data_IF_707530419657
#
_entry.id   IF_707530419657
#
_cell.length_a   1.000
_cell.length_b   1.000
_cell.length_c   1.000
_cell.angle_alpha   90.00
_cell.angle_beta   90.00
_cell.angle_gamma   90.00
#
_symmetry.space_group_name_H-M   'P 1'
#
loop_
_entity.id
_entity.type
_entity.pdbx_description
1 polymer ?
#
# COMPACT_ATOMS: atom_id res chain seq x y z
N UNK A 1 -54.80 18.24 10.22
CA UNK A 1 -54.04 19.89 9.18
C UNK A 1 -53.15 19.44 8.72
N UNK A 2 -53.31 18.99 7.09
CA UNK A 2 -52.78 18.70 6.21
C UNK A 2 -51.94 19.91 5.63
N UNK A 3 -50.43 20.41 4.95
CA UNK A 3 -50.55 21.15 4.29
C UNK A 3 -50.54 21.08 2.91
N UNK A 4 -51.15 22.19 2.11
CA UNK A 4 -51.70 22.08 1.11
C UNK A 4 -50.51 22.82 -0.10
N UNK A 5 -50.16 22.16 -0.83
CA UNK A 5 -49.11 22.50 -2.19
C UNK A 5 -49.57 23.29 -2.85
N UNK A 6 -48.79 24.43 -2.82
CA UNK A 6 -49.31 25.95 -4.06
C UNK A 6 -48.50 25.23 -5.37
N UNK A 7 -49.02 24.94 -6.47
CA UNK A 7 -48.53 24.98 -7.89
C UNK A 7 -48.65 26.29 -8.66
N UNK A 8 -47.42 26.60 -8.89
CA UNK A 8 -47.46 28.18 -10.29
C UNK A 8 -48.05 27.82 -11.24
N UNK A 9 -48.73 29.25 -12.43
CA UNK A 9 -49.30 28.55 -13.58
C UNK A 9 -48.42 28.75 -14.78
N UNK A 10 -48.63 27.46 -15.81
CA UNK A 10 -47.93 27.51 -16.85
C UNK A 10 -47.73 29.01 -17.84
N UNK A 11 -47.05 29.12 -18.91
CA UNK A 11 -47.03 30.29 -19.80
C UNK A 11 -47.10 29.44 -21.01
N UNK A 12 -47.60 29.63 -22.20
CA UNK A 12 -48.56 29.69 -23.17
C UNK A 12 -47.02 29.25 -24.63
N UNK A 13 -47.27 28.07 -25.08
CA UNK A 13 -46.44 27.74 -25.97
C UNK A 13 -46.75 28.57 -27.68
N UNK A 14 -45.84 29.06 -28.14
CA UNK A 14 -45.94 28.90 -29.54
C UNK A 14 -44.62 28.39 -30.73
N UNK A 15 -44.78 28.60 -31.77
CA UNK A 15 -45.06 27.18 -32.94
C UNK A 15 -43.34 27.23 -33.42
N UNK A 16 -42.76 26.13 -34.09
CA UNK A 16 -41.69 26.02 -34.29
C UNK A 16 -41.82 26.20 -35.85
N UNK A 17 -40.37 25.47 -36.39
CA UNK A 17 -40.23 25.09 -37.76
C UNK A 17 -38.84 24.85 -38.09
N UNK A 18 -38.32 24.17 -38.57
CA UNK A 18 -37.25 23.96 -39.46
C UNK A 18 -35.81 23.47 -39.56
N UNK A 19 -35.60 21.86 -38.71
CA UNK A 19 -34.75 21.17 -40.16
C UNK A 19 -33.30 21.35 -40.00
N UNK A 20 -32.27 20.07 -40.22
CA UNK A 20 -31.11 20.25 -39.73
C UNK A 20 -30.35 20.18 -41.01
N UNK A 21 -29.00 21.00 -40.78
CA UNK A 21 -28.19 21.61 -41.71
C UNK A 21 -27.07 20.82 -41.76
N UNK A 22 -26.61 19.48 -42.59
CA UNK A 22 -25.34 19.18 -43.08
C UNK A 22 -24.10 19.87 -42.93
N UNK A 23 -23.17 20.04 -42.75
CA UNK A 23 -22.19 20.29 -43.11
C UNK A 23 -21.17 19.52 -44.15
N UNK A 24 -21.43 19.66 -45.18
CA UNK A 24 -20.85 18.57 -45.94
C UNK A 24 -19.12 18.74 -45.72
N UNK A 25 -18.95 18.19 -45.96
CA UNK A 25 -16.69 17.89 -45.97
C UNK A 25 -16.58 16.73 -46.55
N UNK A 26 -16.45 16.67 -48.08
CA UNK A 26 -16.44 15.51 -49.07
C UNK A 26 -15.16 15.81 -50.10
N UNK A 27 -14.11 15.04 -50.04
CA UNK A 27 -13.14 15.07 -50.84
C UNK A 27 -12.43 13.53 -50.50
N UNK A 28 -12.01 13.05 -51.18
CA UNK A 28 -11.79 11.40 -51.21
C UNK A 28 -11.98 9.99 -51.50
N UNK A 29 -12.72 9.60 -52.88
CA UNK A 29 -13.09 8.59 -53.25
C UNK A 29 -11.82 6.97 -52.87
N UNK A 30 -12.79 6.50 -52.37
CA UNK A 30 -12.00 5.38 -51.98
C UNK A 30 -13.03 3.94 -51.86
N UNK A 31 -13.19 3.11 -52.10
CA UNK A 31 -13.71 2.02 -52.08
C UNK A 31 -13.32 0.50 -51.79
N UNK A 32 -14.14 -0.19 -50.35
CA UNK A 32 -13.73 -1.66 -50.51
C UNK A 32 -13.09 -1.84 -49.26
N UNK A 33 -12.62 -2.36 -47.85
CA UNK A 33 -11.79 -2.92 -47.03
C UNK A 33 -13.02 -3.18 -45.71
N UNK A 34 -13.34 -4.47 -45.75
CA UNK A 34 -14.06 -5.39 -44.57
C UNK A 34 -13.08 -5.69 -44.04
N UNK A 35 -12.52 -5.13 -42.95
CA UNK A 35 -11.15 -5.45 -42.21
C UNK A 35 -11.39 -5.75 -40.58
N UNK A 36 -11.88 -6.66 -40.49
CA UNK A 36 -11.84 -7.37 -38.88
C UNK A 36 -10.58 -6.16 -37.86
N UNK A 37 -11.75 -5.57 -37.00
CA UNK A 37 -10.81 -5.25 -35.30
C UNK A 37 -10.59 -5.79 -34.94
N UNK A 38 -9.42 -6.64 -35.47
CA UNK A 38 -8.80 -7.74 -34.39
C UNK A 38 -8.66 -7.24 -33.28
N UNK A 39 -9.32 -7.59 -32.05
CA UNK A 39 -9.41 -7.40 -30.91
C UNK A 39 -7.63 -6.91 -30.12
N UNK A 40 -6.85 -6.17 -29.66
CA UNK A 40 -5.91 -6.09 -29.71
C UNK A 40 -6.04 -6.90 -28.09
N UNK A 41 -5.59 -7.86 -27.80
CA UNK A 41 -5.63 -8.82 -26.76
C UNK A 41 -5.29 -8.17 -25.88
N UNK A 42 -6.40 -8.07 -24.78
CA UNK A 42 -5.48 -7.21 -23.03
C UNK A 42 -4.96 -8.68 -23.04
N UNK A 43 -3.64 -8.29 -23.25
CA UNK A 43 -2.38 -8.50 -22.33
C UNK A 43 -2.58 -8.61 -21.03
N UNK A 44 -3.57 -9.26 -20.42
CA UNK A 44 -3.51 -9.81 -18.96
C UNK A 44 -2.18 -9.83 -18.79
N UNK A 45 -1.56 -8.33 -17.48
CA UNK A 45 -0.12 -8.45 -17.12
C UNK A 45 -0.27 -9.39 -15.82
N UNK A 46 0.08 -10.77 -16.71
CA UNK A 46 0.18 -11.70 -15.53
C UNK A 46 1.90 -12.24 -15.42
N UNK A 47 2.96 -11.35 -15.44
CA UNK A 47 4.16 -11.57 -15.19
C UNK A 47 3.92 -12.57 -13.80
N UNK A 48 4.09 -13.69 -13.70
CA UNK A 48 4.66 -14.57 -13.03
C UNK A 48 5.45 -13.42 -11.98
N UNK A 49 5.49 -12.97 -10.82
CA UNK A 49 6.50 -12.55 -9.24
C UNK A 49 7.40 -13.49 -10.03
N UNK A 50 8.11 -13.05 -10.63
CA UNK A 50 9.78 -13.51 -10.37
C UNK A 50 9.97 -12.95 -9.20
N UNK A 51 11.01 -14.39 -8.36
CA UNK A 51 11.83 -13.47 -7.16
C UNK A 51 12.24 -12.49 -7.32
N UNK A 52 11.84 -11.50 -7.52
CA UNK A 52 12.74 -9.74 -7.74
C UNK A 52 13.58 -9.49 -6.96
N UNK A 53 14.99 -9.93 -7.70
CA UNK A 53 16.25 -9.87 -6.60
C UNK A 53 16.48 -8.29 -6.35
N UNK A 54 16.44 -8.21 -4.86
CA UNK A 54 16.65 -6.71 -4.55
C UNK A 54 17.31 -6.18 -4.59
N UNK A 55 17.15 -5.24 -5.80
CA UNK A 55 18.14 -3.60 -5.92
C UNK A 55 18.01 -2.70 -5.08
N UNK A 56 19.43 -2.70 -4.48
CA UNK A 56 18.93 -1.64 -3.72
C UNK A 56 19.34 -0.36 -3.37
N UNK A 57 19.00 0.70 -3.11
CA UNK A 57 18.19 2.20 -3.62
C UNK A 57 19.30 3.03 -2.76
N UNK A 58 19.38 2.50 -1.22
CA UNK A 58 20.19 3.03 -0.16
C UNK A 58 21.37 2.85 0.04
N UNK A 59 22.19 4.02 0.52
CA UNK A 59 24.02 2.96 0.36
C UNK A 59 24.01 2.07 1.88
N UNK A 60 22.87 2.19 2.34
CA UNK A 60 23.03 1.24 3.57
C UNK A 60 22.85 -0.44 2.48
N UNK A 61 21.61 -0.29 1.92
CA UNK A 61 21.65 -1.50 1.30
C UNK A 61 22.60 -1.93 0.32
N UNK A 62 23.37 -1.03 -0.61
CA UNK A 62 24.71 -1.38 -1.06
C UNK A 62 25.44 -2.24 -0.53
N UNK A 63 25.58 -1.49 0.85
CA UNK A 63 26.67 -1.58 1.72
C UNK A 63 26.22 -3.51 2.41
N UNK A 64 25.18 -3.82 2.37
CA UNK A 64 24.65 -5.29 3.03
C UNK A 64 24.58 -5.98 2.04
N UNK A 65 24.05 -5.51 0.69
CA UNK A 65 24.25 -6.51 -0.39
C UNK A 65 25.61 -6.95 -0.75
N UNK A 66 26.51 -6.09 -0.79
CA UNK A 66 27.81 -5.88 -1.01
C UNK A 66 28.64 -6.83 0.49
N UNK A 67 27.69 -7.35 1.42
CA UNK A 67 28.42 -8.32 2.48
C UNK A 67 29.56 -7.40 3.50
N UNK A 68 29.63 -5.99 3.22
CA UNK A 68 30.36 -5.44 3.79
C UNK A 68 30.06 -5.08 5.35
N UNK A 69 28.56 -4.86 5.38
CA UNK A 69 27.58 -5.30 7.01
C UNK A 69 27.59 -6.54 6.94
N UNK A 70 28.40 -7.35 8.30
CA UNK A 70 27.82 -8.72 8.63
C UNK A 70 26.60 -9.10 9.14
N UNK A 71 26.30 -7.58 9.98
CA UNK A 71 25.22 -8.04 11.45
C UNK A 71 24.76 -6.55 11.29
N UNK A 72 23.25 -6.98 11.83
CA UNK A 72 22.22 -5.38 11.61
C UNK A 72 22.42 -5.06 13.10
N UNK A 73 23.55 -5.40 14.35
CA UNK A 73 24.21 -4.71 15.39
C UNK A 73 25.27 -3.43 15.05
N UNK A 74 25.84 -3.73 13.58
CA UNK A 74 26.74 -3.58 12.85
C UNK A 74 25.78 -2.35 12.28
N UNK A 75 25.00 -2.16 11.35
CA UNK A 75 24.23 -1.38 10.99
C UNK A 75 23.67 0.11 12.31
N UNK A 76 23.18 -0.36 13.03
CA UNK A 76 22.85 0.82 14.19
C UNK A 76 24.17 1.25 14.71
N UNK A 77 25.61 0.95 14.55
CA UNK A 77 26.61 1.65 14.71
C UNK A 77 26.98 3.01 13.92
N UNK A 78 26.32 2.98 12.88
CA UNK A 78 26.34 4.21 11.66
C UNK A 78 25.21 4.78 12.26
N UNK A 79 25.05 6.32 11.99
CA UNK A 79 24.09 7.19 11.76
C UNK A 79 23.57 7.07 10.54
N UNK A 80 23.03 5.95 9.98
CA UNK A 80 22.33 5.81 8.97
C UNK A 80 21.39 5.05 9.22
N UNK A 81 19.57 5.91 8.80
CA UNK A 81 18.20 5.08 8.79
C UNK A 81 18.22 3.70 8.16
N UNK A 82 17.44 2.65 8.57
CA UNK A 82 17.27 1.46 7.82
C UNK A 82 15.86 2.23 6.85
N UNK A 83 16.12 2.38 5.52
CA UNK A 83 14.63 2.68 5.01
C UNK A 83 13.96 1.67 3.72
N UNK A 84 14.90 0.83 3.94
CA UNK A 84 14.34 -0.98 2.91
C UNK A 84 14.08 -1.83 4.05
N UNK A 85 12.69 -2.27 3.59
CA UNK A 85 12.20 -3.54 4.47
C UNK A 85 13.12 -4.86 4.74
N UNK A 86 14.23 -5.04 3.13
CA UNK A 86 14.17 -6.05 2.67
C UNK A 86 15.65 -5.92 3.64
N UNK A 87 16.72 -4.78 4.10
CA UNK A 87 17.66 -4.97 4.95
C UNK A 87 17.57 -5.90 6.18
N UNK A 88 16.14 -5.73 6.45
CA UNK A 88 16.04 -6.69 7.67
C UNK A 88 15.72 -7.90 7.49
N UNK A 89 15.05 -8.48 6.25
CA UNK A 89 14.85 -9.85 5.45
C UNK A 89 15.99 -10.48 5.63
N UNK A 90 17.09 -9.48 4.63
CA UNK A 90 18.59 -10.39 4.32
C UNK A 90 19.01 -10.86 6.18
N UNK A 91 18.48 -10.24 7.34
CA UNK A 91 19.85 -10.36 8.44
C UNK A 91 19.00 -11.28 9.07
N UNK A 92 17.28 -11.25 9.23
CA UNK A 92 16.48 -12.06 9.96
C UNK A 92 15.65 -12.79 9.59
N UNK A 93 15.24 -12.71 7.60
CA UNK A 93 14.28 -13.21 7.59
C UNK A 93 13.78 -14.13 7.64
N UNK A 94 14.15 -15.64 8.06
CA UNK A 94 13.85 -17.33 8.77
C UNK A 94 13.19 -16.89 9.87
N UNK A 95 14.26 -16.13 11.09
CA UNK A 95 13.26 -15.76 12.81
C UNK A 95 12.51 -15.21 12.70
N UNK A 96 12.04 -14.20 11.77
CA UNK A 96 10.96 -13.20 12.23
C UNK A 96 9.60 -13.85 12.40
N UNK A 97 9.29 -13.73 13.45
CA UNK A 97 7.53 -14.07 13.68
C UNK A 97 7.18 -12.04 13.84
N UNK A 98 5.84 -12.35 12.98
CA UNK A 98 4.19 -11.10 13.25
C UNK A 98 3.45 -11.72 13.95
N UNK A 99 3.28 -10.91 14.95
CA UNK A 99 1.91 -10.71 15.52
C UNK A 99 1.25 -9.72 15.61
N UNK A 100 0.05 -9.90 15.37
CA UNK A 100 -0.81 -8.68 14.79
C UNK A 100 -1.72 -8.25 16.70
N UNK A 101 -1.32 -7.39 17.09
CA UNK A 101 -2.34 -7.56 18.39
C UNK A 101 -3.67 -6.86 18.19
N UNK A 102 -3.98 -6.06 17.35
CA UNK A 102 -5.30 -5.74 17.71
C UNK A 102 -5.99 -4.75 15.90
N UNK A 103 -6.61 -4.99 15.31
CA UNK A 103 -6.99 -3.96 13.95
C UNK A 103 -8.57 -3.32 15.12
N UNK A 104 -7.95 -1.97 14.81
CA UNK A 104 -9.21 -1.43 15.18
C UNK A 104 -9.66 -0.40 14.23
N UNK A 105 -11.15 -0.32 13.54
CA UNK A 105 -12.16 0.60 12.78
C UNK A 105 -11.77 1.98 13.70
N UNK A 106 -10.90 2.70 12.27
CA UNK A 106 -11.25 4.45 12.23
C UNK A 106 -12.43 5.09 11.30
N UNK A 107 -12.78 5.62 11.75
CA UNK A 107 -14.28 6.09 11.48
C UNK A 107 -13.50 8.15 10.88
N UNK A 108 -14.00 8.29 9.65
CA UNK A 108 -14.28 9.91 9.22
C UNK A 108 -15.58 10.06 8.92
N UNK A 109 -16.25 10.82 9.61
CA UNK A 109 -17.52 11.74 9.38
C UNK A 109 -17.14 12.04 7.88
N UNK A 110 -18.27 11.85 6.75
CA UNK A 110 -18.16 13.07 5.59
C UNK A 110 -19.15 12.95 4.96
N UNK A 111 -19.23 14.01 4.17
CA UNK A 111 -20.73 14.74 3.69
C UNK A 111 -21.41 13.40 2.93
N UNK A 112 -21.23 12.41 2.52
CA UNK A 112 -21.68 10.79 2.12
C UNK A 112 -21.87 10.24 3.10
N UNK A 113 -21.50 10.25 4.20
CA UNK A 113 -21.64 9.63 5.41
C UNK A 113 -20.26 9.34 6.00
N UNK A 114 -19.95 7.99 7.13
CA UNK A 114 -19.27 7.83 7.53
C UNK A 114 -18.34 6.54 6.75
N UNK A 115 -16.88 7.23 6.72
CA UNK A 115 -15.98 6.76 5.83
C UNK A 115 -15.10 5.63 6.58
N UNK A 116 -15.38 4.74 6.70
CA UNK A 116 -14.35 3.61 7.66
C UNK A 116 -12.85 3.26 7.11
N UNK A 117 -12.03 3.28 8.06
CA UNK A 117 -10.71 2.32 7.43
C UNK A 117 -10.30 1.68 8.63
N UNK A 118 -9.34 0.78 8.57
CA UNK A 118 -8.83 -0.31 9.68
C UNK A 118 -7.08 0.20 10.00
N UNK A 119 -6.93 0.44 10.93
CA UNK A 119 -5.59 0.51 11.78
C UNK A 119 -5.14 -1.15 12.19
N UNK A 120 -4.11 -1.22 11.86
CA UNK A 120 -3.46 -2.63 12.12
C UNK A 120 -2.72 -2.02 13.25
N UNK A 121 -1.98 -3.27 14.08
CA UNK A 121 -0.95 -3.01 14.69
C UNK A 121 -0.47 -4.56 14.97
N UNK A 122 0.90 -3.84 14.42
CA UNK A 122 1.96 -5.31 14.15
C UNK A 122 3.25 -4.99 15.09
N UNK A 123 3.71 -6.63 15.55
CA UNK A 123 5.10 -6.46 16.22
C UNK A 123 5.37 -7.61 15.52
N UNK A 124 6.41 -7.58 15.15
CA UNK A 124 7.61 -8.33 14.44
C UNK A 124 8.71 -8.57 15.50
N UNK A 125 9.37 -9.36 15.74
CA UNK A 125 10.58 -10.05 16.25
C UNK A 125 10.77 -11.42 16.25
N UNK A 126 12.45 -11.87 16.48
CA UNK A 126 12.84 -12.89 16.80
C UNK A 126 13.59 -13.76 17.68
N UNK A 127 12.73 -13.48 18.65
CA UNK A 127 12.60 -13.60 20.26
C UNK A 127 14.41 -13.43 21.05
N UNK A 128 14.95 -12.85 19.69
CA UNK A 128 16.38 -13.15 20.23
C UNK A 128 17.17 -11.87 20.19
N UNK A 129 16.53 -10.60 20.95
CA UNK A 129 16.55 -9.08 21.31
C UNK A 129 16.50 -8.32 19.98
N UNK A 130 15.74 -9.19 19.13
CA UNK A 130 15.22 -7.95 18.01
C UNK A 130 13.54 -7.82 18.21
N UNK A 131 13.44 -6.39 18.53
CA UNK A 131 11.93 -5.76 18.31
C UNK A 131 11.53 -4.52 17.29
N UNK A 132 10.20 -5.15 16.63
CA UNK A 132 9.66 -3.74 15.58
C UNK A 132 8.83 -3.89 15.64
N UNK A 133 8.12 -2.51 15.70
CA UNK A 133 6.24 -2.40 15.80
C UNK A 133 6.08 -1.33 14.44
N UNK A 134 4.93 -2.09 13.85
CA UNK A 134 4.84 -1.51 12.45
C UNK A 134 3.15 -0.79 13.25
N UNK A 135 2.45 0.11 12.76
CA UNK A 135 0.94 0.88 12.26
C UNK A 135 0.81 1.53 11.42
N UNK A 136 -0.32 0.42 10.75
CA UNK A 136 -0.36 1.49 9.25
C UNK A 136 -2.45 1.19 9.63
N UNK A 137 -2.69 2.15 8.50
CA UNK A 137 -4.04 2.47 8.45
C UNK A 137 -4.37 2.38 6.82
N UNK A 138 -5.22 1.30 6.42
CA UNK A 138 -5.53 0.97 5.01
C UNK A 138 -7.53 0.83 4.88
N UNK A 139 -7.63 1.04 3.77
CA UNK A 139 -9.31 0.86 3.79
C UNK A 139 -9.75 -1.02 3.81
N UNK A 140 -8.66 -1.81 3.55
CA UNK A 140 -8.85 -2.95 3.46
C UNK A 140 -7.85 -3.61 4.88
N UNK A 141 -8.22 -4.59 5.13
CA UNK A 141 -7.44 -5.44 6.51
C UNK A 141 -6.19 -5.96 6.21
N UNK A 142 -6.56 -6.37 5.03
CA UNK A 142 -4.90 -7.62 4.50
C UNK A 142 -4.05 -6.66 4.28
N UNK A 143 -4.07 -5.16 3.51
CA UNK A 143 -3.25 -3.80 3.21
C UNK A 143 -2.89 -3.70 3.87
N UNK A 144 -3.98 -3.03 5.24
CA UNK A 144 -3.16 -2.52 6.50
C UNK A 144 -2.12 -3.41 7.29
N UNK A 145 -2.66 -4.88 7.21
CA UNK A 145 -1.61 -5.86 7.86
C UNK A 145 -0.08 -6.12 7.20
N UNK A 146 -0.45 -6.18 6.22
CA UNK A 146 1.02 -6.11 5.36
C UNK A 146 1.56 -4.41 5.28
N UNK A 147 1.08 -2.98 5.28
CA UNK A 147 1.61 -2.34 5.22
C UNK A 147 2.23 -2.02 6.99
N UNK A 148 1.53 -2.46 7.60
CA UNK A 148 2.49 -2.83 9.30
C UNK A 148 3.47 -3.72 9.33
N UNK A 149 3.49 -4.36 8.28
CA UNK A 149 4.38 -5.39 8.41
C UNK A 149 5.56 -4.62 8.22
N UNK A 150 5.45 -4.32 6.99
CA UNK A 150 6.91 -3.49 6.39
C UNK A 150 7.19 -2.60 7.01
N UNK A 151 6.26 -1.70 8.08
CA UNK A 151 6.65 -0.28 8.75
C UNK A 151 7.81 -1.38 10.10
N UNK A 152 6.73 -1.87 10.73
CA UNK A 152 7.45 -2.75 11.68
C UNK A 152 9.03 -3.07 11.36
N UNK A 153 9.25 -3.82 10.22
CA UNK A 153 10.82 -4.23 9.69
C UNK A 153 11.96 -3.06 9.60
N UNK A 154 11.03 -2.47 9.18
CA UNK A 154 11.76 -0.27 9.38
C UNK A 154 12.20 -0.23 10.82
N UNK A 155 11.51 -0.05 11.69
CA UNK A 155 11.57 0.40 12.80
C UNK A 155 11.55 -1.34 14.22
N UNK A 156 12.55 -1.77 13.03
CA UNK A 156 12.94 -3.34 13.75
C UNK A 156 14.32 -1.92 14.87
N UNK A 157 14.46 -2.86 16.76
CA UNK A 157 15.54 -2.17 17.09
C UNK A 157 16.25 -3.31 18.35
N UNK A 158 17.13 -3.33 18.60
CA UNK A 158 17.85 -4.17 19.21
C UNK A 158 18.01 -3.80 20.78
N UNK A 159 17.26 -4.49 21.37
CA UNK A 159 16.96 -4.67 22.72
C UNK A 159 18.08 -5.30 23.71
N UNK A 160 18.78 -4.29 24.31
CA UNK A 160 19.91 -5.15 25.67
C UNK A 160 18.91 -5.84 26.75
N UNK A 161 19.89 -7.04 26.82
CA UNK A 161 19.21 -7.81 27.86
C UNK A 161 20.28 -7.67 29.14
N UNK A 162 19.61 -7.52 30.49
CA UNK A 162 19.94 -7.54 31.94
C UNK A 162 19.86 -8.41 32.59
N UNK A 163 21.01 -8.62 33.81
CA UNK A 163 20.25 -10.03 34.60
C UNK A 163 19.77 -9.22 35.78
N UNK A 164 19.01 -9.83 36.28
CA UNK A 164 18.46 -9.33 37.91
C UNK A 164 19.12 -9.93 38.97
N UNK A 165 19.94 -10.59 38.97
CA UNK A 165 20.97 -11.37 39.85
C UNK A 165 22.40 -11.25 39.38
N UNK A 166 23.37 -12.35 39.86
CA UNK A 166 24.52 -12.77 39.52
C UNK A 166 24.96 -12.94 38.10
N UNK A 167 25.63 -12.27 37.63
CA UNK A 167 25.89 -12.29 35.98
C UNK A 167 26.71 -14.20 35.87
N UNK A 168 25.65 -14.93 35.99
CA UNK A 168 25.99 -16.25 35.74
C UNK A 168 25.52 -17.45 34.81
N UNK A 169 24.27 -16.70 34.31
CA UNK A 169 23.44 -17.26 33.73
C UNK A 169 23.47 -16.52 31.84
N UNK A 170 22.12 -16.65 31.34
CA UNK A 170 22.08 -16.59 30.13
C UNK A 170 21.53 -14.98 30.74
N UNK A 171 21.19 -13.84 30.10
CA UNK A 171 20.64 -12.69 30.38
C UNK A 171 18.69 -13.06 29.77
N UNK A 172 18.05 -12.53 30.77
CA UNK A 172 16.83 -12.99 30.49
C UNK A 172 16.00 -12.58 29.16
N UNK A 173 14.82 -13.13 28.67
CA UNK A 173 14.68 -13.10 27.30
C UNK A 173 13.56 -11.81 27.52
#
# INVERSE_FOLDING_TARGET
MTPVLREGPEAPGGPGMGGPGDFCGSFGSGVRGQGHSQGRGRRAHGGKAEDEEWLPITKLGHLVRDLKIKSLEESYLFPLPIKESEITDFFLGTSLKQEVFKIMPVQKQTRAGQQTRFKAFVAIGDYNGHVGLGVKCSKQIATAIHGATILAKLSIMAMRRGYRGIRSASPIL
#
